data_IF_540032578865
#
_entry.id   IF_540032578865
#
_cell.length_a   1.000
_cell.length_b   1.000
_cell.length_c   1.000
_cell.angle_alpha   90.00
_cell.angle_beta   90.00
_cell.angle_gamma   90.00
#
_symmetry.space_group_name_H-M   'P 1'
#
loop_
_entity.id
_entity.type
_entity.pdbx_description
1 polymer ?
#
# COMPACT_ATOMS: atom_id res chain seq x y z
N UNK A 1 33.85 12.08 -25.26
CA UNK A 1 33.04 10.82 -26.12
C UNK A 1 31.98 11.17 -25.44
N UNK A 2 31.23 11.70 -26.04
CA UNK A 2 29.38 11.85 -25.71
C UNK A 2 28.49 10.86 -25.53
N UNK A 3 28.42 10.03 -23.92
CA UNK A 3 27.43 9.22 -23.75
C UNK A 3 26.08 9.84 -24.17
N UNK A 4 25.27 8.64 -25.46
CA UNK A 4 24.03 8.78 -25.78
C UNK A 4 23.54 8.06 -24.80
N UNK A 5 22.49 9.12 -24.30
CA UNK A 5 21.43 7.93 -23.18
C UNK A 5 20.31 8.18 -24.32
N UNK A 6 19.75 6.87 -24.66
CA UNK A 6 18.62 7.07 -24.69
C UNK A 6 17.29 6.32 -23.91
N UNK A 7 16.13 6.73 -23.88
CA UNK A 7 14.75 6.27 -23.11
C UNK A 7 14.28 5.23 -23.71
N UNK A 8 14.53 4.37 -22.74
CA UNK A 8 13.02 2.64 -22.75
C UNK A 8 11.71 2.96 -23.10
N UNK A 9 10.81 2.25 -23.60
CA UNK A 9 9.48 2.32 -23.67
C UNK A 9 8.74 2.85 -22.45
N UNK A 10 9.33 2.88 -21.27
CA UNK A 10 8.64 3.38 -20.54
C UNK A 10 9.10 4.66 -20.09
N UNK A 11 10.08 5.48 -20.55
CA UNK A 11 10.83 6.94 -20.86
C UNK A 11 12.16 7.10 -19.43
N UNK A 12 12.61 4.98 -19.28
CA UNK A 12 13.80 5.79 -18.26
C UNK A 12 14.85 6.14 -19.18
N UNK A 13 15.72 6.53 -18.49
CA UNK A 13 17.01 6.96 -19.03
C UNK A 13 17.98 5.87 -18.74
N UNK A 14 18.18 5.46 -20.09
CA UNK A 14 19.74 3.97 -20.24
C UNK A 14 21.16 4.85 -20.85
N UNK A 15 21.68 4.42 -19.76
CA UNK A 15 23.18 4.70 -19.72
C UNK A 15 24.30 3.17 -20.81
N UNK A 16 24.96 3.48 -21.88
CA UNK A 16 25.21 2.43 -22.37
C UNK A 16 26.80 2.51 -21.15
N UNK A 17 27.13 1.52 -21.13
CA UNK A 17 28.39 0.93 -20.26
C UNK A 17 29.14 0.91 -21.44
N UNK A 18 30.39 0.73 -20.86
CA UNK A 18 31.75 0.06 -21.99
C UNK A 18 31.75 -1.29 -22.47
N UNK A 19 31.03 -2.17 -21.31
CA UNK A 19 30.65 -3.49 -22.09
C UNK A 19 29.50 -3.76 -23.43
N UNK A 20 28.55 -2.53 -23.38
CA UNK A 20 27.49 -2.08 -24.65
C UNK A 20 26.60 -2.71 -24.20
N UNK A 21 26.29 -3.42 -22.51
CA UNK A 21 25.60 -3.21 -22.29
C UNK A 21 24.51 -1.49 -22.08
N UNK A 22 22.77 -1.94 -22.11
CA UNK A 22 22.52 -0.40 -21.69
C UNK A 22 21.75 -0.53 -19.93
N UNK A 23 22.24 0.07 -19.14
CA UNK A 23 21.67 -0.33 -17.69
C UNK A 23 20.81 1.22 -17.64
N UNK A 24 19.78 1.35 -16.51
CA UNK A 24 18.86 2.37 -16.49
C UNK A 24 19.91 3.78 -15.21
N UNK A 25 19.85 4.39 -16.18
CA UNK A 25 21.01 5.74 -15.05
C UNK A 25 19.55 6.00 -13.90
N UNK A 26 20.20 5.60 -13.13
CA UNK A 26 19.39 5.75 -11.56
C UNK A 26 19.57 7.32 -11.20
N UNK A 27 19.56 8.24 -11.93
CA UNK A 27 19.08 9.37 -11.32
C UNK A 27 17.85 9.92 -11.72
N UNK A 28 17.26 9.44 -10.24
CA UNK A 28 15.27 10.04 -10.32
C UNK A 28 15.00 9.23 -8.92
N UNK A 29 14.75 9.75 -8.12
CA UNK A 29 13.43 9.01 -7.53
C UNK A 29 12.08 8.65 -8.27
N UNK A 30 11.53 8.03 -8.12
CA UNK A 30 9.88 7.35 -8.71
C UNK A 30 9.89 9.04 -8.41
N UNK A 31 9.26 9.27 -10.10
CA UNK A 31 8.24 10.47 -10.21
C UNK A 31 6.50 10.45 -10.18
N UNK A 32 5.61 11.19 -9.76
CA UNK A 32 4.40 10.82 -10.01
C UNK A 32 4.16 11.36 -11.65
N UNK A 33 3.22 10.81 -12.09
CA UNK A 33 2.50 11.32 -13.28
C UNK A 33 1.36 11.75 -13.50
N UNK A 34 0.98 12.62 -13.34
CA UNK A 34 -0.51 13.16 -12.95
C UNK A 34 -0.98 13.02 -11.72
N UNK A 35 -0.12 13.01 -10.89
CA UNK A 35 -0.68 12.31 -9.11
C UNK A 35 -0.52 10.69 -9.19
N UNK A 36 -0.55 10.27 -10.40
CA UNK A 36 -0.38 8.31 -10.16
C UNK A 36 1.14 7.90 -9.94
N UNK A 37 1.34 7.42 -9.29
CA UNK A 37 3.06 6.50 -9.10
C UNK A 37 2.85 5.21 -9.10
N UNK A 38 3.02 4.64 -10.07
CA UNK A 38 3.36 3.10 -9.81
C UNK A 38 4.76 2.46 -9.53
N UNK A 39 4.80 1.73 -8.56
CA UNK A 39 5.84 0.70 -8.70
C UNK A 39 5.80 -0.19 -9.08
N UNK A 40 6.47 -1.02 -9.90
CA UNK A 40 6.54 -2.15 -10.61
C UNK A 40 7.60 -3.80 -10.02
N UNK A 41 6.68 -4.74 -9.75
CA UNK A 41 7.59 -5.87 -8.96
C UNK A 41 8.84 -6.43 -9.55
N UNK A 42 8.77 -5.91 -11.42
CA UNK A 42 10.35 -5.88 -11.98
C UNK A 42 11.51 -4.68 -11.88
N UNK A 43 10.94 -3.77 -10.47
CA UNK A 43 11.95 -3.11 -10.07
C UNK A 43 13.11 -4.04 -9.55
N UNK A 44 14.02 -4.32 -10.50
CA UNK A 44 15.71 -4.72 -10.41
C UNK A 44 16.13 -3.55 -9.49
N UNK A 45 16.08 -3.56 -8.28
CA UNK A 45 17.16 -2.72 -7.62
C UNK A 45 17.98 -3.76 -7.04
N UNK A 46 18.84 -3.76 -7.76
CA UNK A 46 20.24 -4.48 -7.32
C UNK A 46 20.94 -3.42 -5.72
N UNK A 47 19.77 -3.35 -5.00
CA UNK A 47 20.60 -2.60 -3.76
C UNK A 47 20.36 -3.36 -2.49
N UNK A 48 21.84 -3.21 -1.97
CA UNK A 48 21.81 -3.91 -0.43
C UNK A 48 21.26 -2.73 0.55
N UNK A 49 19.68 -1.63 0.08
CA UNK A 49 19.30 -1.10 1.18
C UNK A 49 17.88 -1.09 0.18
N UNK A 50 16.90 -1.80 -0.02
CA UNK A 50 15.45 -1.84 -0.67
C UNK A 50 15.05 -0.66 0.09
N UNK A 51 14.72 0.39 0.97
CA UNK A 51 14.05 0.56 2.02
C UNK A 51 14.03 2.32 2.11
N UNK A 52 13.16 2.67 1.43
CA UNK A 52 12.73 4.55 2.09
C UNK A 52 12.65 4.92 0.13
N UNK A 53 12.49 3.78 -0.54
CA UNK A 53 11.90 4.40 -2.14
C UNK A 53 11.41 5.67 -2.44
N UNK A 54 10.60 5.99 -1.29
CA UNK A 54 9.44 6.88 -1.26
C UNK A 54 10.17 8.30 -0.86
N UNK A 55 11.29 8.20 -0.10
CA UNK A 55 11.56 9.42 0.73
C UNK A 55 12.23 10.76 -0.24
N UNK A 56 12.29 10.73 -1.83
CA UNK A 56 12.54 11.87 -2.66
C UNK A 56 11.76 12.28 -3.08
N UNK A 57 10.18 11.54 -3.03
CA UNK A 57 9.08 12.19 -3.71
C UNK A 57 8.58 13.01 -3.72
N UNK A 58 8.77 13.90 -4.26
CA UNK A 58 7.95 15.83 -4.26
C UNK A 58 7.30 16.50 -4.63
N UNK A 59 6.08 15.06 -5.33
CA UNK A 59 4.84 15.70 -6.29
C UNK A 59 3.92 15.16 -5.40
N UNK A 60 2.97 16.37 -5.79
CA UNK A 60 1.48 15.83 -5.31
C UNK A 60 1.19 14.37 -5.84
N UNK A 61 0.93 13.11 -4.81
CA UNK A 61 0.36 12.01 -5.46
C UNK A 61 -0.73 11.21 -4.70
N UNK A 62 -1.89 11.05 -5.37
CA UNK A 62 -3.34 10.42 -5.19
C UNK A 62 -3.84 9.32 -5.35
N UNK A 63 -3.15 8.65 -5.88
CA UNK A 63 -2.94 6.88 -6.38
C UNK A 63 -1.15 6.36 -6.49
N UNK A 64 -1.39 5.47 -5.30
CA UNK A 64 -0.13 5.13 -5.52
C UNK A 64 -0.37 3.49 -5.55
N UNK A 65 0.59 2.68 -6.35
CA UNK A 65 0.74 1.39 -6.80
C UNK A 65 1.66 0.95 -6.30
N UNK A 66 1.83 0.00 -4.99
CA UNK A 66 2.89 -0.41 -4.95
C UNK A 66 3.04 -1.92 -4.75
N UNK A 67 2.00 -2.34 -5.51
CA UNK A 67 1.62 -3.99 -6.04
C UNK A 67 2.73 -4.67 -6.27
N UNK A 68 3.59 -5.87 -5.21
CA UNK A 68 4.33 -6.32 -5.68
C UNK A 68 5.45 -6.30 -5.07
N UNK A 69 6.05 -5.29 -4.71
CA UNK A 69 7.00 -4.35 -4.34
C UNK A 69 6.77 -5.04 -2.64
N UNK A 70 8.25 -5.64 -2.34
CA UNK A 70 8.56 -6.84 -1.45
C UNK A 70 9.20 -5.43 0.03
N UNK A 71 8.35 -5.16 1.23
CA UNK A 71 8.31 -4.64 2.14
C UNK A 71 7.37 -5.30 3.37
N UNK A 72 8.62 -5.31 5.04
CA UNK A 72 7.52 -5.86 6.16
C UNK A 72 6.66 -4.80 6.44
N UNK A 73 6.41 -3.37 6.02
CA UNK A 73 5.55 -2.56 5.99
C UNK A 73 5.70 -1.39 5.40
N UNK A 74 4.32 -0.41 5.60
CA UNK A 74 4.58 0.52 4.71
C UNK A 74 5.59 1.70 5.17
N UNK A 75 5.73 1.41 6.30
CA UNK A 75 6.98 2.66 6.93
C UNK A 75 8.41 2.23 6.11
N UNK A 76 8.24 0.97 5.59
CA UNK A 76 9.74 0.66 5.24
C UNK A 76 10.03 1.12 3.93
N UNK A 77 8.74 1.81 3.06
CA UNK A 77 8.90 2.59 2.09
C UNK A 77 9.24 3.50 1.77
N UNK A 78 9.82 4.58 3.14
CA UNK A 78 10.09 5.19 3.18
C UNK A 78 8.80 6.38 3.09
N UNK A 79 9.04 7.61 2.42
CA UNK A 79 8.52 9.04 2.18
C UNK A 79 7.97 9.79 3.74
N UNK A 80 7.71 11.05 3.57
CA UNK A 80 7.42 11.89 4.60
C UNK A 80 6.02 11.69 4.99
N UNK A 81 5.39 12.35 5.92
CA UNK A 81 4.23 11.97 6.59
C UNK A 81 3.46 13.11 5.53
N UNK A 82 3.46 13.72 4.50
CA UNK A 82 3.12 14.89 3.74
C UNK A 82 2.58 13.97 2.63
N UNK A 83 3.60 12.95 1.91
CA UNK A 83 3.17 12.25 0.72
C UNK A 83 1.84 11.20 0.99
N UNK A 84 2.27 10.83 2.39
CA UNK A 84 1.57 9.50 2.79
C UNK A 84 -0.07 10.08 3.34
N UNK A 85 -0.19 11.46 3.41
CA UNK A 85 -1.16 12.16 3.38
C UNK A 85 -2.11 12.25 2.50
N UNK A 86 -1.26 12.73 1.26
CA UNK A 86 -1.68 12.72 0.31
C UNK A 86 -2.51 11.42 -0.33
N UNK A 87 -2.61 10.35 -0.21
CA UNK A 87 -3.07 9.26 -0.68
C UNK A 87 -4.16 8.71 -0.65
N UNK A 88 -5.06 8.74 -1.47
CA UNK A 88 -6.60 8.57 -1.62
C UNK A 88 -6.71 6.94 -2.27
N UNK A 89 -5.57 6.49 -3.15
CA UNK A 89 -6.11 5.40 -3.08
C UNK A 89 -4.66 4.69 -3.15
N UNK A 90 -4.63 3.58 -2.48
CA UNK A 90 -2.92 2.46 -2.19
C UNK A 90 -3.32 1.26 -2.61
N UNK A 91 -2.98 0.75 -3.41
CA UNK A 91 -2.59 -0.81 -3.98
C UNK A 91 -1.24 -1.00 -3.27
N UNK A 92 -1.20 -2.20 -2.09
CA UNK A 92 -0.07 -2.49 -1.00
C UNK A 92 0.09 -3.96 -1.51
N UNK A 93 -1.03 -4.37 -2.07
CA UNK A 93 -0.92 -6.40 -2.58
C UNK A 93 0.01 -6.89 -3.30
N UNK A 94 0.35 -7.92 -2.18
CA UNK A 94 1.48 -9.08 -2.55
C UNK A 94 2.62 -8.36 -2.46
N UNK A 95 3.01 -7.41 -1.39
CA UNK A 95 4.03 -6.70 -0.44
C UNK A 95 4.61 -7.85 0.21
N UNK A 96 4.29 -8.92 0.80
CA UNK A 96 4.96 -9.59 1.87
C UNK A 96 4.77 -9.17 3.04
N UNK A 97 3.82 -7.69 3.23
CA UNK A 97 3.95 -7.10 4.69
C UNK A 97 3.46 -7.92 5.78
N UNK A 98 4.33 -8.03 6.83
CA UNK A 98 4.17 -8.58 8.45
C UNK A 98 3.53 -7.76 9.02
N UNK A 99 3.10 -5.96 8.98
CA UNK A 99 2.87 -5.14 9.87
C UNK A 99 1.87 -4.15 9.25
N UNK A 100 1.41 -3.52 9.96
CA UNK A 100 0.42 -2.69 9.48
C UNK A 100 0.91 -0.81 10.23
N UNK A 101 2.42 -0.81 10.47
CA UNK A 101 3.26 -0.05 10.74
C UNK A 101 3.03 1.62 9.36
N UNK A 102 2.94 2.05 9.75
CA UNK A 102 2.99 3.68 8.48
C UNK A 102 1.58 4.02 8.26
N UNK A 103 0.55 2.67 8.42
CA UNK A 103 -1.04 3.11 7.96
C UNK A 103 -1.55 4.14 8.55
N UNK A 104 -1.39 4.61 9.68
CA UNK A 104 -1.62 5.69 10.66
C UNK A 104 -1.13 7.36 9.74
N UNK A 105 -0.49 7.02 8.45
CA UNK A 105 -0.23 7.88 7.94
C UNK A 105 -0.86 8.34 6.52
N UNK A 106 -1.86 7.51 6.48
CA UNK A 106 -2.84 7.39 5.33
C UNK A 106 -4.12 8.58 5.73
N UNK A 107 -4.17 9.21 5.92
CA UNK A 107 -5.49 10.33 6.60
C UNK A 107 -6.05 10.62 5.48
N UNK A 108 -6.01 10.66 4.56
CA UNK A 108 -6.88 10.89 3.29
C UNK A 108 -7.04 9.74 2.33
N UNK A 109 -6.61 8.77 2.56
CA UNK A 109 -6.93 7.33 2.21
C UNK A 109 -8.73 6.90 2.01
N UNK A 110 -9.05 6.77 0.55
CA UNK A 110 -10.57 5.95 0.33
C UNK A 110 -10.26 4.88 0.20
N UNK A 111 -9.43 4.12 -0.37
CA UNK A 111 -9.61 3.05 -0.90
C UNK A 111 -7.77 2.07 -0.43
N UNK A 112 -7.94 1.41 0.27
CA UNK A 112 -6.69 0.95 0.71
C UNK A 112 -6.55 -0.84 0.39
N UNK A 113 -5.96 -1.00 -0.57
CA UNK A 113 -6.00 -2.71 -0.71
C UNK A 113 -4.39 -3.56 -0.30
N UNK A 114 -4.76 -3.97 0.91
CA UNK A 114 -3.42 -5.01 1.19
C UNK A 114 -3.56 -6.26 1.09
N UNK A 115 -4.63 -7.17 -0.11
CA UNK A 115 -4.93 -8.24 0.27
C UNK A 115 -3.25 -9.00 -0.34
N UNK A 116 -3.60 -10.51 -0.39
CA UNK A 116 -2.38 -11.22 -0.08
C UNK A 116 -1.01 -10.76 0.55
N UNK A 117 -0.80 -10.25 1.69
CA UNK A 117 0.25 -10.24 2.35
C UNK A 117 0.34 -11.07 3.21
N UNK A 118 1.16 -11.25 4.23
CA UNK A 118 1.52 -12.05 5.43
C UNK A 118 1.08 -11.22 6.87
N UNK A 119 -0.09 -10.59 6.90
CA UNK A 119 -0.44 -10.03 7.97
C UNK A 119 -1.42 -11.01 9.01
N UNK A 120 -0.49 -10.94 10.14
CA UNK A 120 -1.41 -12.39 11.42
C UNK A 120 -2.59 -11.19 11.96
N UNK A 121 -3.57 -12.48 12.18
CA UNK A 121 -4.48 -11.77 13.27
C UNK A 121 -4.10 -10.82 14.55
N UNK A 122 -3.27 -10.51 14.92
CA UNK A 122 -2.70 -9.45 15.65
C UNK A 122 -2.53 -8.26 15.02
N UNK A 123 -1.96 -8.34 14.14
CA UNK A 123 -1.56 -6.97 12.97
C UNK A 123 -2.96 -6.57 12.43
N UNK A 124 -3.47 -7.34 12.06
CA UNK A 124 -5.64 -6.76 11.57
C UNK A 124 -6.29 -6.71 12.78
N UNK A 125 -5.89 -6.89 13.65
CA UNK A 125 -6.60 -5.99 15.08
C UNK A 125 -6.32 -4.50 15.11
N UNK A 126 -4.85 -4.89 15.33
CA UNK A 126 -4.73 -3.35 14.96
C UNK A 126 -4.98 -2.76 13.63
N UNK A 127 -5.30 -2.50 13.22
CA UNK A 127 -5.23 -1.97 11.88
C UNK A 127 -7.21 -1.88 12.34
N UNK A 128 -7.69 -2.77 12.73
CA UNK A 128 -9.22 -2.23 13.26
C UNK A 128 -9.17 -1.16 14.38
N UNK A 129 -7.91 -1.03 15.45
CA UNK A 129 -7.64 -0.06 16.21
C UNK A 129 -7.61 1.15 15.43
N UNK A 130 -6.51 1.17 14.59
CA UNK A 130 -6.61 2.68 13.30
C UNK A 130 -7.38 2.77 12.31
N UNK A 131 -8.74 2.43 12.46
CA UNK A 131 -9.13 2.56 11.18
C UNK A 131 -9.60 3.99 11.14
N UNK A 132 -10.41 4.63 12.13
CA UNK A 132 -10.52 5.88 13.14
C UNK A 132 -9.49 6.52 12.56
N UNK A 133 -8.13 6.67 12.15
CA UNK A 133 -7.48 7.96 11.22
C UNK A 133 -7.61 7.70 10.20
N UNK A 134 -8.52 7.38 9.15
CA UNK A 134 -8.50 6.92 8.37
C UNK A 134 -10.17 7.50 7.73
N UNK A 135 -10.46 8.49 8.37
CA UNK A 135 -11.91 8.88 8.22
C UNK A 135 -12.57 9.19 6.87
N UNK A 136 -12.09 8.92 5.75
CA UNK A 136 -12.35 9.24 4.48
C UNK A 136 -12.08 7.51 4.04
N UNK A 137 -12.01 6.53 4.67
CA UNK A 137 -12.23 5.37 4.13
C UNK A 137 -13.50 4.36 3.69
N UNK A 138 -13.66 4.44 2.31
CA UNK A 138 -14.50 3.68 2.07
C UNK A 138 -14.30 2.34 1.32
N UNK A 139 -13.15 1.71 1.06
CA UNK A 139 -12.89 0.49 0.74
C UNK A 139 -11.72 0.01 1.38
N UNK A 140 -11.90 -1.53 1.43
CA UNK A 140 -10.71 -1.72 2.73
C UNK A 140 -10.74 -3.32 2.27
N UNK A 141 -9.47 -3.68 1.43
CA UNK A 141 -8.98 -5.16 0.77
C UNK A 141 -8.24 -5.37 2.00
N UNK A 142 -7.89 -6.57 2.53
CA UNK A 142 -7.01 -7.41 3.17
C UNK A 142 -7.11 -9.28 3.02
N UNK A 143 -7.77 -9.54 1.95
CA UNK A 143 -7.90 -10.95 1.76
C UNK A 143 -6.75 -11.61 1.68
N UNK A 144 -6.95 -12.76 1.74
CA UNK A 144 -6.13 -13.73 1.52
C UNK A 144 -4.46 -13.66 2.62
N UNK A 145 -4.70 -12.69 3.66
CA UNK A 145 -3.80 -12.78 4.92
C UNK A 145 -4.20 -13.60 5.81
N UNK A 146 -3.29 -14.15 6.64
CA UNK A 146 -3.29 -15.29 7.29
C UNK A 146 -3.97 -15.00 8.37
N UNK A 147 -4.34 -13.53 8.89
CA UNK A 147 -4.92 -13.24 10.01
C UNK A 147 -6.43 -12.92 9.71
N UNK A 148 -6.91 -13.05 8.53
CA UNK A 148 -8.55 -13.41 8.32
C UNK A 148 -9.38 -14.31 9.10
N UNK A 149 -10.25 -13.70 9.85
CA UNK A 149 -11.67 -14.25 10.35
C UNK A 149 -12.28 -13.73 10.68
N UNK A 150 -13.75 -14.53 10.84
CA UNK A 150 -14.95 -13.63 10.94
C UNK A 150 -15.02 -12.60 12.14
N UNK A 151 -13.97 -12.82 13.54
CA UNK A 151 -14.12 -11.86 14.28
C UNK A 151 -13.73 -10.65 13.80
N UNK A 152 -12.36 -10.69 12.94
CA UNK A 152 -11.54 -9.56 12.10
C UNK A 152 -12.29 -9.17 11.35
N UNK A 153 -13.09 -9.59 10.85
CA UNK A 153 -14.25 -8.77 9.83
C UNK A 153 -14.98 -8.19 10.56
N UNK A 154 -15.69 -8.31 11.92
CA UNK A 154 -16.86 -7.93 12.39
C UNK A 154 -15.94 -7.08 13.08
N UNK A 155 -15.09 -6.83 13.44
CA UNK A 155 -14.04 -5.39 13.93
C UNK A 155 -14.01 -4.51 13.13
N UNK A 156 -13.61 -4.91 11.97
CA UNK A 156 -13.69 -3.61 10.73
C UNK A 156 -14.33 -2.97 11.04
N UNK A 157 -16.08 -4.02 10.72
CA UNK A 157 -17.37 -3.68 10.38
C UNK A 157 -17.74 -2.41 11.49
N UNK A 158 -17.58 -2.73 12.72
CA UNK A 158 -17.67 -2.27 14.10
C UNK A 158 -17.39 -0.86 13.95
N UNK A 159 -15.81 -1.11 13.73
CA UNK A 159 -14.75 0.28 13.76
C UNK A 159 -15.07 1.42 12.66
N UNK A 160 -15.77 0.84 11.61
CA UNK A 160 -15.71 1.51 10.36
C UNK A 160 -17.24 1.55 9.69
N UNK A 161 -18.04 2.48 10.44
CA UNK A 161 -19.67 2.07 10.16
C UNK A 161 -19.89 2.96 8.42
N UNK A 162 -18.96 3.83 7.91
CA UNK A 162 -18.64 4.56 6.74
C UNK A 162 -18.31 3.43 5.65
N UNK A 163 -17.55 2.69 6.05
CA UNK A 163 -17.27 1.45 4.54
C UNK A 163 -18.13 0.58 4.22
N UNK A 164 -18.19 1.61 2.75
CA UNK A 164 -18.45 1.11 1.47
C UNK A 164 -18.30 -0.41 1.11
N UNK A 165 -17.06 -1.13 1.48
CA UNK A 165 -16.35 -2.22 0.51
C UNK A 165 -15.52 -2.74 0.89
N UNK A 166 -15.65 -3.93 1.44
CA UNK A 166 -14.56 -5.35 2.44
C UNK A 166 -14.49 -6.21 1.47
N UNK A 167 -13.20 -6.40 1.09
CA UNK A 167 -12.64 -7.57 0.77
C UNK A 167 -13.53 -7.91 -0.70
N UNK A 168 -13.31 -6.71 -1.64
CA UNK A 168 -14.10 -7.07 -2.68
C UNK A 168 -15.67 -7.15 -2.47
N UNK A 169 -16.79 -6.85 -1.47
CA UNK A 169 -18.23 -7.02 -1.05
C UNK A 169 -18.12 -5.97 -0.54
N UNK A 170 -19.59 -5.54 -1.25
CA UNK A 170 -20.48 -4.77 -1.03
C UNK A 170 -20.88 -4.88 0.08
N UNK A 171 -20.70 -4.00 1.65
CA UNK A 171 -20.93 -3.70 2.90
C UNK A 171 -22.64 -3.24 2.81
N UNK A 172 -23.38 -4.18 3.35
CA UNK A 172 -24.86 -3.72 3.34
C UNK A 172 -25.11 -3.83 4.47
N UNK A 173 -26.81 -3.76 4.84
CA UNK A 173 -26.99 -3.53 6.07
C UNK A 173 -27.25 -4.69 7.11
N UNK A 174 -27.30 -5.87 6.13
CA UNK A 174 -27.40 -7.26 6.42
C UNK A 174 -25.70 -7.40 6.55
N UNK A 175 -24.62 -6.98 6.73
CA UNK A 175 -23.68 -7.78 6.55
C UNK A 175 -23.22 -6.85 8.29
N UNK A 176 -23.92 -6.50 8.52
CA UNK A 176 -24.01 -5.31 10.21
C UNK A 176 -24.70 -5.62 10.96
N UNK A 177 -26.22 -6.37 10.52
CA UNK A 177 -26.76 -6.82 11.46
C UNK A 177 -26.88 -8.78 11.62
N UNK A 178 -25.85 -9.09 10.85
CA UNK A 178 -25.26 -10.76 10.92
C UNK A 178 -24.60 -10.93 11.59
N UNK A 179 -24.09 -9.82 12.68
CA UNK A 179 -22.94 -10.29 13.53
C UNK A 179 -23.31 -10.96 14.90
N UNK A 180 -23.18 -12.09 14.96
CA UNK A 180 -23.33 -12.84 16.53
C UNK A 180 -22.74 -12.24 17.31
N UNK A 181 -23.66 -12.56 18.95
CA UNK A 181 -22.80 -12.44 20.14
C UNK A 181 -21.01 -12.88 20.23
N UNK A 182 -21.11 -14.86 19.58
CA UNK A 182 -20.23 -14.84 19.41
C UNK A 182 -18.63 -13.99 18.78
N UNK A 183 -19.43 -13.23 18.01
CA UNK A 183 -18.35 -12.31 16.76
C UNK A 183 -18.10 -11.42 17.87
N UNK A 184 -18.28 -10.68 18.53
CA UNK A 184 -18.43 -10.03 19.28
C UNK A 184 -17.59 -10.48 20.62
N UNK A 185 -17.87 -11.30 21.12
CA UNK A 185 -16.97 -11.46 22.47
C UNK A 185 -15.69 -11.96 22.36
N UNK A 186 -15.17 -11.69 21.00
CA UNK A 186 -13.63 -11.13 20.59
C UNK A 186 -13.12 -10.13 20.82
N UNK A 187 -13.98 -9.11 21.11
CA UNK A 187 -13.67 -7.96 21.15
C UNK A 187 -13.05 -7.00 22.49
N UNK A 188 -14.46 -7.69 23.23
CA UNK A 188 -13.06 -7.32 24.69
C UNK A 188 -12.51 -7.93 25.31
#
# INVERSE_FOLDING_TARGET
MSNIATRNRHGRLLQREADGKYQAVLNGFPHPNRGTLILDEDLEVDFCAPWRLLDGVNAPTHYLDLGGVKAPSLSTFGGDARFWAGIQKLYASRCELRSVEGVALLTNVQYLYLDKNCLTRPELQNLCRMVHLMPKLRGLDFQDNPGVCPAVIASVLIASPGLEWLNGQRVTERSMNGLTISDLSSVL
#
